data_IF_489929339205
#
_entry.id   IF_489929339205
#
_cell.length_a   1.000
_cell.length_b   1.000
_cell.length_c   1.000
_cell.angle_alpha   90.00
_cell.angle_beta   90.00
_cell.angle_gamma   90.00
#
_symmetry.space_group_name_H-M   'P 1'
#
loop_
_entity.id
_entity.type
_entity.pdbx_description
1 polymer ?
#
# COMPACT_ATOMS: atom_id res chain seq x y z
N UNK A 1 12.09 10.57 1.09
CA UNK A 1 12.62 9.36 1.08
C UNK A 1 11.74 8.07 1.41
N UNK A 2 11.97 7.11 0.73
CA UNK A 2 10.69 6.09 0.55
C UNK A 2 10.86 5.46 1.83
N UNK A 3 9.60 5.05 2.61
CA UNK A 3 8.86 4.40 4.06
C UNK A 3 8.59 3.14 3.46
N UNK A 4 9.24 2.24 2.87
CA UNK A 4 9.09 1.01 2.27
C UNK A 4 9.74 0.09 3.89
N UNK A 5 8.87 -0.66 4.60
CA UNK A 5 9.46 -1.85 5.42
C UNK A 5 9.29 -3.49 4.24
N UNK A 6 10.49 -3.90 5.01
CA UNK A 6 10.55 -5.71 4.45
C UNK A 6 11.10 -6.62 5.92
N UNK A 7 10.18 -7.33 4.93
CA UNK A 7 10.06 -8.65 6.10
C UNK A 7 10.58 -9.92 5.42
N UNK A 8 11.68 -10.56 6.16
CA UNK A 8 12.10 -11.96 5.39
C UNK A 8 11.19 -13.02 5.91
N UNK A 9 10.90 -14.11 4.90
CA UNK A 9 10.57 -14.93 5.37
C UNK A 9 10.57 -15.85 5.70
N UNK A 10 12.03 -15.70 5.68
CA UNK A 10 12.89 -16.69 6.30
C UNK A 10 12.82 -18.35 5.38
N UNK A 11 12.10 -18.17 4.08
CA UNK A 11 11.79 -19.46 3.30
C UNK A 11 10.42 -20.14 4.12
N UNK A 12 9.87 -20.20 5.09
CA UNK A 12 8.38 -19.95 4.80
C UNK A 12 7.31 -20.55 4.38
N UNK A 13 7.15 -19.28 3.19
CA UNK A 13 6.04 -19.06 2.03
C UNK A 13 7.21 -19.07 0.67
N UNK A 14 6.28 -19.16 -0.62
CA UNK A 14 7.21 -19.14 -1.99
C UNK A 14 7.93 -18.16 -1.86
N UNK A 15 7.26 -16.89 -1.56
CA UNK A 15 8.02 -15.56 -1.58
C UNK A 15 8.97 -15.41 -0.58
N UNK A 16 10.44 -15.08 -1.06
CA UNK A 16 11.66 -14.47 0.41
C UNK A 16 11.03 -13.40 0.78
N UNK A 17 10.89 -12.21 0.08
CA UNK A 17 10.89 -11.19 1.32
C UNK A 17 9.00 -10.46 0.85
N UNK A 18 8.49 -10.14 1.63
CA UNK A 18 7.36 -9.28 1.57
C UNK A 18 7.74 -7.29 2.37
N UNK A 19 7.55 -6.51 0.72
CA UNK A 19 7.26 -4.99 1.02
C UNK A 19 6.43 -5.06 0.92
N UNK A 20 6.46 -4.01 2.19
CA UNK A 20 5.43 -3.24 2.53
C UNK A 20 5.34 -1.35 2.09
N UNK A 21 4.93 -0.88 1.37
CA UNK A 21 5.06 0.63 1.25
C UNK A 21 3.99 1.42 2.28
N UNK A 22 5.19 2.05 3.19
CA UNK A 22 4.00 2.84 4.22
C UNK A 22 2.97 4.45 3.39
N UNK A 23 3.51 4.57 2.48
CA UNK A 23 2.89 5.84 2.24
C UNK A 23 1.45 4.99 1.54
N UNK A 24 1.61 4.47 0.74
CA UNK A 24 0.10 4.08 -0.07
C UNK A 24 -0.90 3.04 0.78
N UNK A 25 0.20 2.07 1.41
CA UNK A 25 -0.42 0.86 2.14
C UNK A 25 -0.12 -0.55 1.28
N UNK A 26 0.33 -0.23 0.10
CA UNK A 26 0.62 -1.41 -0.61
C UNK A 26 1.24 -2.66 -0.44
N UNK A 27 1.40 -3.40 -0.70
CA UNK A 27 2.12 -5.10 -0.20
C UNK A 27 2.52 -5.60 -1.46
N UNK A 28 3.36 -6.37 -1.62
CA UNK A 28 4.21 -6.92 -2.64
C UNK A 28 5.15 -7.84 -2.17
N UNK A 29 4.65 -8.95 -2.37
CA UNK A 29 5.50 -10.35 -2.48
C UNK A 29 6.66 -10.60 -3.53
N UNK A 30 7.63 -10.92 -2.91
CA UNK A 30 8.99 -10.92 -3.56
C UNK A 30 9.82 -11.94 -3.50
N UNK A 31 10.34 -12.54 -4.95
CA UNK A 31 11.16 -13.65 -4.71
C UNK A 31 12.62 -13.58 -5.46
N UNK A 32 13.69 -14.20 -5.23
CA UNK A 32 14.61 -14.31 -5.83
C UNK A 32 14.16 -15.72 -6.90
N UNK A 33 14.02 -15.34 -8.19
CA UNK A 33 14.05 -16.76 -9.48
C UNK A 33 15.42 -17.31 -9.62
N UNK A 34 15.28 -18.60 -9.74
CA UNK A 34 16.63 -19.18 -9.88
C UNK A 34 17.32 -18.95 -10.82
N UNK A 35 17.18 -18.07 -11.68
CA UNK A 35 18.28 -17.09 -12.96
C UNK A 35 18.87 -15.70 -11.72
N UNK A 36 18.76 -15.77 -10.47
CA UNK A 36 19.09 -14.70 -9.91
C UNK A 36 18.78 -13.18 -9.92
N UNK A 37 17.42 -13.39 -10.92
CA UNK A 37 16.57 -12.06 -10.75
C UNK A 37 15.57 -12.42 -9.76
N UNK A 38 14.96 -11.00 -9.27
CA UNK A 38 14.11 -10.44 -8.46
C UNK A 38 12.91 -10.46 -9.22
N UNK A 39 11.68 -11.26 -8.91
CA UNK A 39 10.44 -11.31 -9.53
C UNK A 39 9.45 -10.77 -7.97
N UNK A 40 8.49 -9.70 -8.20
CA UNK A 40 7.35 -9.14 -6.85
C UNK A 40 6.45 -9.21 -7.68
N UNK A 41 5.36 -9.35 -6.63
CA UNK A 41 3.86 -9.63 -7.71
C UNK A 41 3.00 -8.73 -6.35
N UNK A 42 2.04 -7.90 -6.84
CA UNK A 42 1.78 -6.91 -6.32
C UNK A 42 0.58 -7.70 -5.48
N UNK A 43 0.38 -8.03 -3.81
CA UNK A 43 -0.50 -8.42 -3.37
C UNK A 43 -1.73 -8.16 -2.73
N UNK A 44 -1.64 -6.81 -2.91
CA UNK A 44 -2.74 -6.08 -2.15
C UNK A 44 -2.43 -5.06 -1.34
N UNK A 45 -3.47 -4.26 -0.80
CA UNK A 45 -3.28 -2.60 0.00
C UNK A 45 -3.69 -3.18 1.38
N UNK A 46 -3.23 -2.65 2.93
CA UNK A 46 -3.55 -2.76 4.49
C UNK A 46 -4.90 -1.90 4.21
N UNK A 47 -5.62 -1.39 3.41
CA UNK A 47 -6.75 -0.70 3.52
C UNK A 47 -7.74 -1.13 2.94
N UNK A 48 -7.32 -2.50 1.92
CA UNK A 48 -8.39 -3.06 0.89
C UNK A 48 -10.07 -3.37 1.39
N UNK A 49 -9.64 -4.31 2.74
CA UNK A 49 -11.06 -4.28 2.73
C UNK A 49 -11.95 -2.85 3.02
N UNK A 50 -12.02 -1.39 3.06
CA UNK A 50 -12.36 -0.44 2.79
C UNK A 50 -12.87 -0.08 1.13
N UNK A 51 -12.06 -0.52 0.21
CA UNK A 51 -12.55 -0.83 -0.67
C UNK A 51 -14.14 -1.83 -0.88
N UNK A 52 -14.01 -3.13 -0.03
CA UNK A 52 -15.12 -3.70 -0.34
C UNK A 52 -16.31 -3.00 0.59
N UNK A 53 -16.03 -2.10 1.11
CA UNK A 53 -17.14 -1.43 1.90
C UNK A 53 -17.45 -0.05 1.19
N UNK A 54 -16.51 1.00 0.70
CA UNK A 54 -17.08 2.06 0.16
C UNK A 54 -16.61 2.34 -1.54
N UNK A 55 -16.49 0.90 -2.05
CA UNK A 55 -15.87 1.08 -3.25
C UNK A 55 -14.93 1.68 -3.61
N UNK A 56 -14.08 1.47 -5.13
CA UNK A 56 -12.84 1.84 -5.13
C UNK A 56 -12.53 3.53 -4.92
N UNK A 57 -13.66 4.10 -5.26
CA UNK A 57 -13.43 5.82 -5.26
C UNK A 57 -12.88 6.40 -4.01
N UNK A 58 -12.93 5.72 -2.56
CA UNK A 58 -12.91 5.85 -1.01
C UNK A 58 -11.36 6.34 -1.13
N UNK A 59 -10.73 6.00 -1.78
CA UNK A 59 -9.36 6.42 -2.25
C UNK A 59 -8.78 7.97 -2.08
N UNK A 60 -9.81 8.38 -2.96
CA UNK A 60 -9.47 9.71 -3.33
C UNK A 60 -10.50 10.32 -2.48
N UNK A 61 -10.94 10.33 -1.23
CA UNK A 61 -11.78 10.97 -0.02
C UNK A 61 -10.43 11.44 0.54
N UNK A 62 -11.20 12.77 1.21
CA UNK A 62 -9.58 13.53 1.89
C UNK A 62 -9.12 12.95 3.13
N UNK A 63 -10.04 11.80 3.72
CA UNK A 63 -9.64 11.14 4.89
C UNK A 63 -8.72 9.99 4.59
N UNK A 64 -8.92 9.39 3.15
CA UNK A 64 -8.36 7.89 3.06
C UNK A 64 -6.79 7.71 3.55
N UNK A 65 -5.94 9.35 3.01
CA UNK A 65 -4.35 8.63 2.96
C UNK A 65 -4.16 8.41 4.86
N UNK A 66 -4.88 8.91 6.17
CA UNK A 66 -4.81 8.80 7.42
C UNK A 66 -5.19 7.74 8.12
N UNK A 67 -6.60 7.13 7.03
CA UNK A 67 -7.14 5.67 7.37
C UNK A 67 -5.96 4.68 6.52
N UNK A 68 -4.87 4.92 5.56
CA UNK A 68 -4.08 3.97 4.87
C UNK A 68 -3.11 3.85 5.62
N UNK A 69 -2.28 4.98 6.08
CA UNK A 69 -1.54 5.23 7.39
C UNK A 69 -1.96 4.44 8.71
N UNK A 70 -3.02 4.26 9.11
CA UNK A 70 -3.74 3.69 9.95
C UNK A 70 -3.36 2.28 10.15
N UNK A 71 -4.02 1.78 9.31
CA UNK A 71 -3.82 0.63 8.59
C UNK A 71 -3.44 -0.07 8.15
N UNK A 72 -2.30 0.40 7.82
CA UNK A 72 -0.78 0.26 7.65
C UNK A 72 0.31 0.15 8.45
N UNK A 73 0.51 0.89 9.88
CA UNK A 73 0.69 0.54 11.16
C UNK A 73 0.24 -0.43 11.96
N UNK A 74 -0.94 -0.65 11.76
CA UNK A 74 -1.56 -1.70 12.26
C UNK A 74 -0.98 -2.87 11.64
N UNK A 75 -1.06 -3.04 10.33
CA UNK A 75 -0.83 -4.21 9.53
C UNK A 75 1.05 -4.74 10.20
N UNK A 76 1.87 -3.68 10.02
CA UNK A 76 3.12 -3.95 10.26
C UNK A 76 3.26 -4.39 11.90
N UNK A 77 2.61 -3.40 12.74
CA UNK A 77 2.78 -3.86 14.21
C UNK A 77 2.34 -5.34 14.49
N UNK A 78 1.11 -5.90 13.40
CA UNK A 78 0.64 -7.22 13.68
C UNK A 78 2.26 -8.23 13.42
N UNK A 79 2.51 -7.76 11.80
CA UNK A 79 3.65 -9.01 11.59
C UNK A 79 4.71 -8.56 12.26
N UNK A 80 4.98 -7.79 13.12
CA UNK A 80 6.17 -7.93 14.33
C UNK A 80 5.38 -8.45 15.64
N UNK A 81 4.28 -8.15 15.79
CA UNK A 81 4.16 -9.18 16.78
C UNK A 81 3.82 -10.59 16.19
N UNK A 82 3.79 -11.53 15.70
CA UNK A 82 3.19 -12.73 15.13
C UNK A 82 4.99 -12.60 13.62
N UNK A 83 5.86 -12.83 14.39
CA UNK A 83 6.52 -13.57 13.15
C UNK A 83 6.48 -14.63 12.57
N UNK A 84 5.27 -15.45 13.09
CA UNK A 84 4.72 -16.67 11.93
C UNK A 84 4.73 -15.95 10.80
N UNK A 85 3.79 -14.95 10.69
CA UNK A 85 3.00 -14.57 9.92
C UNK A 85 4.03 -13.66 8.41
N UNK A 86 4.72 -13.05 9.23
CA UNK A 86 5.28 -12.25 7.59
C UNK A 86 6.76 -12.55 7.68
N UNK A 87 7.34 -13.00 8.67
CA UNK A 87 8.62 -13.67 8.96
C UNK A 87 9.45 -12.06 9.72
N UNK A 88 10.62 -11.95 10.19
CA UNK A 88 11.37 -11.10 10.13
C UNK A 88 11.63 -9.75 9.61
N UNK A 89 11.40 -8.59 10.27
CA UNK A 89 12.00 -7.72 9.52
C UNK A 89 12.98 -7.10 9.44
N UNK A 90 13.68 -6.64 8.05
CA UNK A 90 14.86 -6.83 7.74
C UNK A 90 15.24 -5.71 8.05
N UNK A 91 16.86 -4.95 8.44
CA UNK A 91 17.12 -4.00 8.58
C UNK A 91 17.23 -3.63 7.32
N UNK A 92 17.50 -2.00 7.03
CA UNK A 92 17.69 -1.61 5.49
C UNK A 92 19.33 -2.00 4.98
N UNK A 93 20.28 -2.12 5.93
CA UNK A 93 21.41 -2.81 5.79
C UNK A 93 21.87 -3.70 5.63
N UNK A 94 20.37 -4.79 6.01
CA UNK A 94 20.98 -6.01 5.14
C UNK A 94 19.70 -6.27 4.12
N UNK A 95 19.74 -5.37 3.80
CA UNK A 95 18.39 -5.24 2.10
C UNK A 95 19.57 -6.00 1.06
N UNK A 96 19.62 -7.20 0.96
CA UNK A 96 19.83 -7.52 -1.19
C UNK A 96 19.86 -6.37 -1.65
N UNK A 97 21.41 -6.00 -2.65
CA UNK A 97 21.24 -5.07 -3.36
C UNK A 97 20.04 -5.26 -4.54
N UNK A 98 20.10 -6.28 -5.05
CA UNK A 98 18.55 -6.54 -5.80
C UNK A 98 17.41 -6.38 -5.25
N UNK A 99 17.06 -6.55 -4.21
CA UNK A 99 15.91 -5.90 -3.22
C UNK A 99 15.91 -4.55 -3.66
N UNK A 100 17.00 -3.83 -3.09
CA UNK A 100 16.92 -2.01 -2.89
C UNK A 100 16.95 -1.81 -4.79
N UNK A 101 17.35 -2.49 -5.46
CA UNK A 101 16.92 -2.13 -7.24
C UNK A 101 15.31 -2.45 -7.61
N UNK A 102 14.84 -3.28 -6.83
CA UNK A 102 13.42 -3.40 -7.18
C UNK A 102 12.71 -2.55 -6.36
N UNK A 103 13.19 -2.35 -5.07
CA UNK A 103 12.28 -0.96 -4.39
C UNK A 103 11.87 0.22 -5.52
N UNK A 104 13.54 0.12 -5.46
CA UNK A 104 13.96 1.84 -6.76
C UNK A 104 12.77 1.58 -7.87
N UNK A 105 13.00 0.65 -8.53
CA UNK A 105 11.91 0.47 -9.64
C UNK A 105 10.21 0.92 -9.50
N UNK A 106 9.85 0.23 -8.26
CA UNK A 106 8.79 0.55 -7.82
C UNK A 106 7.94 2.16 -8.14
N UNK A 107 9.07 2.34 -6.95
CA UNK A 107 8.93 4.35 -7.13
C UNK A 107 9.07 5.36 -8.22
N UNK A 108 9.62 4.52 -9.28
CA UNK A 108 9.57 5.05 -10.70
C UNK A 108 8.80 4.87 -11.82
N UNK A 109 7.90 3.80 -11.38
CA UNK A 109 6.68 3.54 -11.86
C UNK A 109 5.86 3.96 -11.29
N UNK A 110 5.37 4.15 -9.53
CA UNK A 110 4.13 5.30 -8.69
C UNK A 110 4.45 6.50 -9.49
N UNK A 111 5.56 7.13 -9.70
CA UNK A 111 5.94 8.94 -10.06
C UNK A 111 4.91 9.05 -11.72
N UNK A 112 5.40 7.47 -12.40
CA UNK A 112 4.61 7.59 -13.50
C UNK A 112 3.40 7.77 -14.00
N UNK A 113 2.73 7.41 -12.60
CA UNK A 113 1.14 6.74 -12.71
C UNK A 113 0.32 8.09 -12.08
N UNK A 114 1.02 9.02 -10.93
CA UNK A 114 0.99 10.16 -10.39
C UNK A 114 0.62 11.79 -11.27
N UNK A 115 0.68 11.03 -12.94
CA UNK A 115 0.54 12.50 -13.76
C UNK A 115 -0.85 12.04 -14.04
N UNK A 116 -1.66 13.04 -13.31
CA UNK A 116 -2.66 13.43 -13.56
C UNK A 116 -4.40 12.81 -14.10
N UNK A 117 -4.82 12.40 -13.26
CA UNK A 117 -6.12 12.68 -13.53
C UNK A 117 -6.55 14.25 -12.98
N UNK A 118 -7.21 14.45 -13.85
CA UNK A 118 -7.68 16.18 -13.03
C UNK A 118 -9.31 15.68 -12.30
N UNK A 119 -9.01 16.07 -10.94
CA UNK A 119 -10.01 15.42 -9.63
C UNK A 119 -10.99 15.27 -10.85
N UNK A 120 -12.00 14.11 -10.82
CA UNK A 120 -13.55 14.24 -11.18
C UNK A 120 -14.09 14.69 -10.35
N UNK A 121 -15.13 16.15 -10.34
CA UNK A 121 -16.07 16.49 -9.05
C UNK A 121 -16.93 15.28 -8.86
N UNK A 122 -16.92 15.13 -7.53
CA UNK A 122 -17.89 14.20 -7.15
C UNK A 122 -19.29 14.73 -7.47
N UNK A 123 -19.80 14.15 -8.31
CA UNK A 123 -20.95 14.35 -8.98
C UNK A 123 -21.83 13.89 -7.67
N UNK A 124 -22.49 14.04 -6.70
CA UNK A 124 -23.92 13.83 -5.90
C UNK A 124 -24.46 13.71 -6.82
N UNK A 125 -25.96 12.66 -6.53
CA UNK A 125 -26.76 12.95 -7.05
C UNK A 125 -27.41 14.50 -6.66
N UNK A 126 -27.49 14.95 -7.83
CA UNK A 126 -28.57 16.73 -7.97
C UNK A 126 -29.87 15.96 -7.41
N UNK A 127 -29.91 16.51 -6.31
CA UNK A 127 -31.98 16.07 -5.94
C UNK A 127 -31.92 17.75 -6.86
N UNK A 128 -33.28 17.33 -7.76
CA UNK A 128 -33.83 18.34 -8.52
C UNK A 128 -34.44 19.77 -7.77
N UNK A 129 -34.08 19.65 -5.82
CA UNK A 129 -34.34 20.53 -5.24
C UNK A 129 -34.16 22.23 -5.12
N UNK A 130 -32.67 21.96 -5.59
CA UNK A 130 -32.07 23.20 -6.06
C UNK A 130 -31.02 23.61 -4.69
N UNK A 131 -31.13 23.25 -3.33
CA UNK A 131 -30.69 23.44 -2.37
C UNK A 131 -29.03 22.63 -2.29
N UNK A 132 -28.01 23.09 -2.39
CA UNK A 132 -26.83 22.91 -1.98
C UNK A 132 -27.10 21.56 -0.37
N UNK A 133 -26.75 20.52 -0.93
CA UNK A 133 -26.51 19.57 0.08
C UNK A 133 -25.13 19.84 1.37
N UNK A 134 -25.53 20.70 2.31
CA UNK A 134 -25.00 20.98 3.19
C UNK A 134 -23.69 19.87 3.62
N UNK A 135 -23.01 20.39 3.51
CA UNK A 135 -21.49 19.86 4.20
C UNK A 135 -21.97 18.70 5.37
N UNK A 136 -21.88 17.41 5.85
CA UNK A 136 -21.96 16.89 6.85
C UNK A 136 -20.57 17.33 7.86
N UNK A 137 -20.79 18.13 8.56
CA UNK A 137 -19.76 18.37 9.58
C UNK A 137 -20.02 17.08 10.75
N UNK A 138 -19.34 16.32 10.99
CA UNK A 138 -18.89 15.28 12.27
C UNK A 138 -18.86 16.18 13.19
N UNK A 139 -19.83 15.57 14.18
CA UNK A 139 -19.56 16.18 15.65
C UNK A 139 -18.89 15.36 16.24
#
# INVERSE_FOLDING_TARGET
MNNCLVFDNEGRTADRYTIVDRESGDVFAVDLNKDGNITGSYCGNCAQHRITLYGSGWRQMPLSQRIIETETDNYIRNAQLNPGWLGRELPREEWPMLLLDYIVSLNKTQTKDLHKMPGMPYLGLQNDDGWLSKTAIAI
#
